data_IF_317473590997
#
_entry.id   IF_317473590997
#
_cell.length_a   1.000
_cell.length_b   1.000
_cell.length_c   1.000
_cell.angle_alpha   90.00
_cell.angle_beta   90.00
_cell.angle_gamma   90.00
#
_symmetry.space_group_name_H-M   'P 1'
#
loop_
_entity.id
_entity.type
_entity.pdbx_description
1 polymer ?
#
# COMPACT_ATOMS: atom_id res chain seq x y z
N UNK A 1 1.39 21.83 5.73
CA UNK A 1 0.49 21.09 6.87
C UNK A 1 -1.00 20.97 6.41
N UNK A 2 -1.24 22.36 6.28
CA UNK A 2 -3.10 22.53 5.88
C UNK A 2 -3.56 21.41 4.54
N UNK A 3 -2.86 21.46 3.81
CA UNK A 3 -2.88 20.74 2.71
C UNK A 3 -2.80 19.16 2.47
N UNK A 4 -1.90 18.71 3.44
CA UNK A 4 -2.26 17.22 3.93
C UNK A 4 -3.32 17.06 4.99
N UNK A 5 -3.94 17.55 5.60
CA UNK A 5 -4.92 17.50 7.00
C UNK A 5 -5.99 17.74 6.16
N UNK A 6 -6.57 18.50 4.81
CA UNK A 6 -7.45 18.33 3.76
C UNK A 6 -7.29 16.86 3.09
N UNK A 7 -6.28 16.57 2.74
CA UNK A 7 -6.13 15.13 1.74
C UNK A 7 -6.72 13.85 2.50
N UNK A 8 -6.34 13.83 3.91
CA UNK A 8 -6.44 12.87 4.72
C UNK A 8 -7.97 12.95 5.18
N UNK A 9 -8.53 13.98 5.20
CA UNK A 9 -9.99 14.03 5.23
C UNK A 9 -10.88 13.68 4.36
N UNK A 10 -10.66 14.05 3.17
CA UNK A 10 -11.06 13.59 1.15
C UNK A 10 -11.18 12.01 1.72
N UNK A 11 -9.34 11.72 2.26
CA UNK A 11 -9.79 10.05 1.98
C UNK A 11 -10.57 9.43 2.86
N UNK A 12 -10.72 9.79 4.28
CA UNK A 12 -11.68 9.37 5.35
C UNK A 12 -13.01 9.62 4.31
N UNK A 13 -13.63 10.50 3.95
CA UNK A 13 -14.94 10.41 2.97
C UNK A 13 -14.84 10.15 2.14
N UNK A 14 -13.70 9.61 1.40
CA UNK A 14 -13.70 8.53 0.20
C UNK A 14 -13.93 7.29 0.64
N UNK A 15 -13.42 6.86 1.31
CA UNK A 15 -13.30 5.44 2.30
C UNK A 15 -14.71 5.23 2.78
N UNK A 16 -15.46 6.24 3.62
CA UNK A 16 -16.94 5.92 3.98
C UNK A 16 -17.93 5.92 2.75
N UNK A 17 -17.61 6.55 1.84
CA UNK A 17 -18.29 6.51 0.40
C UNK A 17 -18.84 5.15 -0.16
N UNK A 18 -17.84 4.18 0.19
CA UNK A 18 -17.62 2.91 -0.57
C UNK A 18 -18.83 2.26 -0.02
N UNK A 19 -18.93 1.65 1.62
CA UNK A 19 -19.80 0.55 2.51
C UNK A 19 -20.95 1.69 2.09
N UNK A 20 -21.19 2.91 1.78
CA UNK A 20 -22.92 3.78 1.73
C UNK A 20 -23.07 3.05 0.45
N UNK A 21 -22.01 2.92 -0.68
CA UNK A 21 -22.74 2.69 -2.16
C UNK A 21 -23.11 0.89 -2.01
N UNK A 22 -22.42 0.12 -1.55
CA UNK A 22 -23.40 -1.34 -1.16
C UNK A 22 -24.48 -1.08 -0.55
N UNK A 23 -24.54 -0.58 0.74
CA UNK A 23 -25.59 -0.44 1.33
C UNK A 23 -26.98 0.05 0.08
N UNK A 24 -28.46 -0.64 0.33
CA UNK A 24 -28.99 -0.45 -1.44
C UNK A 24 -29.71 0.82 -1.10
N UNK A 25 -29.16 1.48 -2.16
CA UNK A 25 -29.28 2.92 -2.08
C UNK A 25 -30.28 3.69 -2.83
N UNK A 26 -31.47 2.67 -2.41
CA UNK A 26 -32.98 3.21 -3.35
C UNK A 26 -33.91 4.22 -1.89
N UNK A 27 -33.15 4.49 -0.83
CA UNK A 27 -33.87 5.29 0.14
C UNK A 27 -33.74 6.59 -0.15
N UNK A 28 -34.17 7.82 -0.26
CA UNK A 28 -34.17 9.08 -0.83
C UNK A 28 -32.52 9.87 0.57
N UNK A 29 -32.71 9.16 1.81
CA UNK A 29 -31.58 9.99 2.37
C UNK A 29 -30.66 9.50 1.72
N UNK A 30 -29.99 8.70 1.09
CA UNK A 30 -28.31 8.49 1.36
C UNK A 30 -28.18 8.80 -0.21
N UNK A 31 -29.19 8.83 -1.12
CA UNK A 31 -28.73 9.49 -2.43
C UNK A 31 -28.35 11.12 -2.47
N UNK A 32 -29.03 11.69 -1.01
CA UNK A 32 -28.20 13.15 -1.32
C UNK A 32 -26.77 12.99 -0.66
N UNK A 33 -26.50 12.20 0.23
CA UNK A 33 -25.17 12.03 0.82
C UNK A 33 -24.34 11.74 -0.40
N UNK A 34 -24.45 10.32 -1.46
CA UNK A 34 -23.62 10.37 -2.48
C UNK A 34 -23.43 11.42 -3.13
N UNK A 35 -24.59 12.21 -3.79
CA UNK A 35 -24.31 13.42 -4.46
C UNK A 35 -23.34 14.53 -3.91
N UNK A 36 -23.29 14.50 -2.67
CA UNK A 36 -23.06 15.82 -2.18
C UNK A 36 -21.35 15.11 -1.73
N UNK A 37 -20.83 13.53 -1.51
CA UNK A 37 -19.53 13.68 -1.77
C UNK A 37 -19.23 13.48 -3.07
N UNK A 38 -20.28 13.00 -4.16
CA UNK A 38 -19.87 13.65 -5.57
C UNK A 38 -19.58 14.89 -6.18
N UNK A 39 -20.14 15.62 -5.40
CA UNK A 39 -20.06 17.45 -5.21
C UNK A 39 -18.23 17.61 -4.83
N UNK A 40 -17.95 17.27 -3.60
CA UNK A 40 -17.22 17.73 -3.40
C UNK A 40 -15.78 17.10 -4.13
N UNK A 41 -15.53 15.83 -4.92
CA UNK A 41 -14.65 15.32 -5.65
C UNK A 41 -14.90 15.97 -6.69
N UNK A 42 -15.83 16.44 -7.26
CA UNK A 42 -16.09 17.61 -9.05
C UNK A 42 -14.93 18.36 -8.26
N UNK A 43 -15.29 19.22 -7.50
CA UNK A 43 -14.42 20.56 -6.71
C UNK A 43 -13.32 20.21 -6.94
N UNK A 44 -12.29 19.57 -5.89
CA UNK A 44 -11.34 19.25 -5.42
C UNK A 44 -10.72 18.81 -7.19
N UNK A 45 -11.16 17.91 -7.98
CA UNK A 45 -10.02 17.73 -9.16
C UNK A 45 -9.96 19.34 -9.73
N UNK A 46 -11.45 19.96 -10.24
CA UNK A 46 -10.81 21.13 -10.79
C UNK A 46 -10.13 22.10 -10.28
N UNK A 47 -10.14 22.14 -8.99
CA UNK A 47 -9.19 23.16 -8.23
C UNK A 47 -7.59 22.57 -8.27
N UNK A 48 -7.57 21.31 -8.00
CA UNK A 48 -5.90 20.68 -8.48
C UNK A 48 -5.69 20.80 -10.00
N UNK A 49 -6.93 20.84 -11.30
CA UNK A 49 -6.62 21.00 -12.47
C UNK A 49 -6.30 22.63 -12.71
N UNK A 50 -6.78 23.39 -11.71
CA UNK A 50 -7.05 24.61 -12.16
C UNK A 50 -5.07 25.63 -11.58
N UNK A 51 -4.76 24.83 -10.55
CA UNK A 51 -3.69 24.68 -9.90
C UNK A 51 -1.97 24.20 -10.24
N UNK A 52 -2.29 23.36 -11.94
CA UNK A 52 -1.57 22.69 -12.39
C UNK A 52 -0.87 23.42 -13.12
N UNK A 53 0.08 23.94 -13.31
CA UNK A 53 1.32 24.65 -14.24
C UNK A 53 1.57 23.90 -15.60
N UNK A 54 1.33 22.78 -15.74
CA UNK A 54 1.06 22.02 -17.19
C UNK A 54 0.00 20.72 -17.27
N UNK A 55 -0.89 21.54 -18.03
CA UNK A 55 -2.51 20.64 -17.82
C UNK A 55 -2.05 19.28 -18.54
N UNK A 56 -1.20 19.34 -19.59
CA UNK A 56 -0.69 18.31 -20.21
C UNK A 56 -0.79 16.92 -19.64
N UNK A 57 0.42 17.30 -18.41
CA UNK A 57 0.73 16.01 -17.92
C UNK A 57 0.17 15.66 -16.81
N UNK A 58 -0.42 16.48 -16.46
CA UNK A 58 -1.70 16.43 -15.23
C UNK A 58 -2.87 15.42 -15.44
N UNK A 59 -3.10 16.05 -16.64
CA UNK A 59 -4.49 15.21 -17.77
C UNK A 59 -3.91 13.54 -18.24
N UNK A 60 -2.59 13.26 -18.25
CA UNK A 60 -2.34 12.11 -18.34
C UNK A 60 -1.82 11.32 -17.64
N UNK A 61 -1.74 11.64 -15.65
CA UNK A 61 -1.66 10.99 -14.62
C UNK A 61 -2.67 11.27 -14.00
N UNK A 62 -3.69 11.87 -14.51
CA UNK A 62 -4.97 12.24 -13.21
C UNK A 62 -6.28 11.49 -14.17
N UNK A 63 -5.72 10.54 -15.53
CA UNK A 63 -7.26 9.76 -16.34
C UNK A 63 -7.66 9.09 -15.05
N UNK A 64 -7.16 8.54 -14.50
CA UNK A 64 -8.32 7.61 -13.37
C UNK A 64 -9.04 8.18 -12.32
N UNK A 65 -8.67 9.69 -11.98
CA UNK A 65 -9.87 10.43 -11.35
C UNK A 65 -10.66 10.98 -12.31
N UNK A 66 -10.62 11.52 -13.60
CA UNK A 66 -11.72 12.32 -14.29
C UNK A 66 -12.38 10.47 -14.51
N UNK A 67 -12.17 9.70 -15.03
CA UNK A 67 -13.17 8.10 -14.96
C UNK A 67 -14.26 8.53 -13.84
N UNK A 68 -13.45 8.40 -12.59
CA UNK A 68 -14.18 8.41 -10.82
C UNK A 68 -15.37 9.64 -10.81
N UNK A 69 -15.08 10.84 -11.43
CA UNK A 69 -15.92 11.81 -11.31
C UNK A 69 -17.27 11.68 -12.34
N UNK A 70 -16.68 10.99 -13.81
CA UNK A 70 -18.12 10.96 -14.55
C UNK A 70 -19.19 10.06 -13.55
N UNK A 71 -20.18 10.51 -13.86
CA UNK A 71 -21.72 10.23 -13.33
C UNK A 71 -22.34 9.38 -14.11
N UNK A 72 -21.35 7.79 -14.13
CA UNK A 72 -22.14 6.86 -14.56
C UNK A 72 -23.96 6.29 -13.54
N UNK A 73 -24.34 6.80 -13.18
CA UNK A 73 -25.24 5.99 -12.20
C UNK A 73 -26.29 6.08 -13.20
N UNK A 74 -26.33 5.99 -14.65
CA UNK A 74 -27.58 5.45 -15.69
C UNK A 74 -27.49 4.05 -15.77
N UNK A 75 -26.33 3.04 -15.51
CA UNK A 75 -26.26 1.75 -15.95
C UNK A 75 -25.63 0.90 -14.62
N UNK A 76 -26.83 -0.12 -14.10
CA UNK A 76 -26.26 -1.27 -13.35
C UNK A 76 -25.42 -1.97 -13.09
N UNK A 77 -25.10 -2.33 -14.87
CA UNK A 77 -23.41 -3.12 -14.94
C UNK A 77 -22.30 -2.48 -14.72
N UNK A 78 -22.52 -0.55 -14.42
CA UNK A 78 -21.28 -0.03 -14.02
C UNK A 78 -21.08 0.29 -12.73
N UNK A 79 -21.71 -0.32 -11.53
CA UNK A 79 -21.56 -0.79 -10.33
C UNK A 79 -20.25 -0.54 -9.66
N UNK A 80 -19.08 -2.07 -11.02
CA UNK A 80 -18.03 -1.98 -10.72
C UNK A 80 -17.01 -0.69 -11.13
N UNK A 81 -17.57 0.33 -11.44
CA UNK A 81 -16.33 1.26 -12.07
C UNK A 81 -16.49 2.22 -10.84
N UNK A 82 -17.49 2.02 -9.59
CA UNK A 82 -17.34 2.65 -8.29
C UNK A 82 -16.08 2.45 -7.58
N UNK A 83 -15.63 0.32 -7.64
CA UNK A 83 -14.26 -0.17 -7.10
C UNK A 83 -13.05 0.81 -7.98
N UNK A 84 -13.25 1.51 -9.06
CA UNK A 84 -12.08 2.68 -10.00
C UNK A 84 -12.54 3.46 -9.26
N UNK A 85 -12.94 4.28 -8.33
CA UNK A 85 -12.75 5.39 -7.88
C UNK A 85 -11.87 5.18 -6.79
N UNK A 86 -11.43 3.74 -6.04
CA UNK A 86 -10.71 3.64 -4.98
C UNK A 86 -9.58 3.55 -5.69
N UNK A 87 -9.17 2.58 -7.02
CA UNK A 87 -7.71 2.87 -7.49
C UNK A 87 -7.44 3.50 -8.10
N UNK A 88 -8.66 4.62 -8.66
CA UNK A 88 -7.58 6.03 -9.13
C UNK A 88 -7.00 6.67 -8.01
N UNK A 89 -7.33 6.97 -7.00
CA UNK A 89 -6.87 7.65 -5.62
C UNK A 89 -5.97 6.29 -5.22
N UNK A 90 -5.83 5.37 -5.35
CA UNK A 90 -5.14 4.14 -4.27
C UNK A 90 -3.44 4.37 -5.69
N UNK A 91 -3.84 4.89 -6.72
CA UNK A 91 -2.94 4.99 -8.00
C UNK A 91 -1.75 5.85 -7.87
N UNK A 92 -1.73 7.10 -6.89
CA UNK A 92 -0.94 7.85 -6.07
C UNK A 92 -0.37 6.92 -5.41
N UNK A 93 -1.03 6.01 -4.44
CA UNK A 93 -0.26 5.63 -3.63
C UNK A 93 0.68 4.53 -4.35
N UNK A 94 0.55 3.53 -5.12
CA UNK A 94 0.53 2.26 -6.02
C UNK A 94 2.19 2.77 -6.89
N UNK A 95 2.25 3.88 -7.08
CA UNK A 95 3.65 4.26 -8.01
C UNK A 95 4.88 4.38 -6.78
N UNK A 96 4.45 5.07 -5.51
CA UNK A 96 4.90 5.02 -3.87
C UNK A 96 5.18 3.75 -3.64
N UNK A 97 4.83 2.89 -3.66
CA UNK A 97 4.42 1.60 -3.19
C UNK A 97 5.40 0.26 -4.20
N UNK A 98 5.24 0.92 -5.08
CA UNK A 98 6.38 0.25 -6.17
C UNK A 98 7.38 0.60 -6.20
N UNK A 99 8.01 1.45 -5.88
CA UNK A 99 9.21 2.43 -4.98
C UNK A 99 9.76 1.50 -4.24
N UNK A 100 9.18 1.70 -3.26
CA UNK A 100 9.13 0.80 -1.87
C UNK A 100 9.43 -0.71 -1.58
N UNK A 101 8.63 -1.35 -3.00
CA UNK A 101 8.34 -2.78 -2.56
C UNK A 101 9.46 -3.18 -3.42
N UNK A 102 10.15 -2.27 -4.87
CA UNK A 102 11.56 -2.45 -5.26
C UNK A 102 12.62 -2.32 -4.47
N UNK A 103 12.89 -1.81 -3.61
CA UNK A 103 14.21 -0.73 -2.60
C UNK A 103 13.89 -1.77 -1.19
N UNK A 104 13.15 -2.45 -1.03
CA UNK A 104 12.91 -3.20 0.27
C UNK A 104 13.14 -4.47 0.04
N UNK A 105 12.66 -4.75 -1.26
CA UNK A 105 12.60 -6.58 -1.52
C UNK A 105 11.64 -6.75 -0.75
N UNK A 106 10.60 -6.50 -0.66
CA UNK A 106 9.66 -7.32 -0.21
C UNK A 106 8.94 -7.73 -0.75
N UNK A 107 8.56 -8.06 -2.50
CA UNK A 107 8.20 -9.15 -3.04
C UNK A 107 9.04 -9.94 -3.16
N UNK A 108 10.06 -10.26 -2.80
CA UNK A 108 10.92 -11.72 -2.55
C UNK A 108 10.12 -12.48 -1.34
N UNK A 109 10.16 -11.52 -0.28
CA UNK A 109 9.31 -12.49 1.11
C UNK A 109 7.71 -12.84 0.83
N UNK A 110 6.86 -11.80 -0.03
CA UNK A 110 5.73 -12.61 -0.57
C UNK A 110 5.87 -14.24 -1.58
N UNK A 111 6.42 -13.74 -2.38
CA UNK A 111 6.77 -15.17 -3.00
C UNK A 111 7.10 -16.36 -2.53
N UNK A 112 8.09 -15.83 -1.46
CA UNK A 112 8.70 -17.15 -0.70
C UNK A 112 7.57 -17.38 -0.01
N UNK A 113 6.72 -16.62 1.01
CA UNK A 113 5.78 -16.91 1.92
C UNK A 113 4.79 -17.72 1.03
N UNK A 114 4.36 -17.06 -0.25
CA UNK A 114 3.41 -17.58 -1.11
C UNK A 114 3.19 -18.99 -1.01
N UNK A 115 4.87 -19.14 -1.99
CA UNK A 115 5.34 -20.81 -2.45
C UNK A 115 5.09 -21.54 -1.16
N UNK A 116 5.86 -21.50 0.15
CA UNK A 116 5.35 -22.18 1.32
C UNK A 116 4.13 -22.14 1.48
N UNK A 117 3.18 -21.38 1.50
CA UNK A 117 1.85 -21.88 1.76
C UNK A 117 1.04 -22.70 0.93
N UNK A 118 1.07 -22.55 -0.53
CA UNK A 118 0.51 -23.59 -1.17
C UNK A 118 1.17 -25.28 -1.41
N UNK A 119 2.34 -24.89 -1.03
CA UNK A 119 3.26 -26.46 -0.13
C UNK A 119 2.54 -27.24 0.38
N UNK A 120 2.21 -26.13 1.86
CA UNK A 120 1.64 -26.58 2.56
C UNK A 120 0.08 -27.28 2.41
N UNK A 121 -0.54 -26.26 2.13
CA UNK A 121 -1.74 -26.58 1.06
C UNK A 121 -1.84 -27.65 0.70
N UNK A 122 -0.88 -27.94 -0.04
CA UNK A 122 -1.05 -29.42 -0.53
C UNK A 122 -0.36 -30.69 0.26
N UNK A 123 0.27 -30.22 1.32
CA UNK A 123 0.86 -31.34 1.90
C UNK A 123 -0.59 -31.99 2.78
N UNK A 124 -1.68 -30.60 3.49
CA UNK A 124 -2.63 -30.93 3.91
C UNK A 124 -3.21 -31.58 3.18
N UNK A 125 -3.75 -31.23 2.42
CA UNK A 125 -5.17 -32.20 1.43
C UNK A 125 -4.37 -33.74 1.14
N UNK A 126 -3.34 -33.50 0.87
CA UNK A 126 -2.86 -35.65 0.78
C UNK A 126 -3.06 -35.62 2.14
N UNK A 127 -2.83 -35.23 3.50
CA UNK A 127 -2.24 -36.13 4.82
C UNK A 127 -3.74 -36.14 5.03
N UNK A 128 -4.83 -35.48 4.87
CA UNK A 128 -5.88 -35.13 5.73
C UNK A 128 -7.07 -35.95 4.43
N UNK A 129 -6.65 -35.75 3.87
CA UNK A 129 -7.32 -36.51 2.05
C UNK A 129 -8.82 -35.54 2.12
N UNK A 130 -8.55 -34.20 2.32
CA UNK A 130 -9.06 -33.21 2.35
C UNK A 130 -9.15 -32.21 0.29
N UNK A 131 -10.08 -31.90 -0.20
CA UNK A 131 -9.98 -30.76 -1.13
C UNK A 131 -8.77 -29.83 -1.23
N UNK A 132 -7.88 -30.06 -2.44
CA UNK A 132 -6.92 -28.95 -2.83
C UNK A 132 -7.50 -27.45 -1.78
N UNK A 133 -8.50 -26.65 -2.43
CA UNK A 133 -9.07 -25.94 -1.74
C UNK A 133 -9.16 -25.69 -0.60
N UNK A 134 -9.43 -26.46 0.11
CA UNK A 134 -9.63 -26.97 1.85
C UNK A 134 -8.48 -26.55 2.39
N UNK A 135 -7.60 -27.26 1.88
CA UNK A 135 -6.19 -27.00 2.10
C UNK A 135 -5.22 -25.94 2.06
N UNK A 136 -5.93 -25.34 1.08
CA UNK A 136 -5.19 -24.10 0.49
C UNK A 136 -5.99 -22.73 1.74
N UNK A 137 -7.12 -23.55 2.00
CA UNK A 137 -8.35 -22.50 2.83
C UNK A 137 -7.48 -22.18 4.06
N UNK A 138 -7.31 -23.85 4.45
CA UNK A 138 -6.21 -23.47 5.93
C UNK A 138 -5.26 -23.15 5.56
N UNK A 139 -4.12 -23.26 5.18
CA UNK A 139 -2.81 -22.49 4.82
C UNK A 139 -3.09 -21.08 5.07
N UNK A 140 -3.84 -20.44 4.04
CA UNK A 140 -4.30 -18.93 4.25
C UNK A 140 -5.13 -18.75 5.88
N UNK A 141 -5.76 -19.74 6.56
CA UNK A 141 -5.97 -19.11 7.55
C UNK A 141 -4.70 -19.15 8.73
N UNK A 142 -4.30 -20.21 8.79
CA UNK A 142 -3.29 -20.13 9.51
C UNK A 142 -1.68 -18.99 9.71
N UNK A 143 -1.93 -18.98 8.01
CA UNK A 143 -0.33 -17.91 7.96
C UNK A 143 -0.84 -16.65 7.81
N UNK A 144 -2.13 -16.03 7.73
CA UNK A 144 -2.84 -15.17 7.76
C UNK A 144 -3.45 -15.01 9.50
N UNK A 145 -3.20 -15.81 10.30
CA UNK A 145 -3.76 -15.82 11.75
C UNK A 145 -5.20 -15.10 11.93
N UNK A 146 -5.93 -15.00 10.99
CA UNK A 146 -7.55 -15.43 11.12
C UNK A 146 -7.91 -16.57 11.42
N UNK A 147 -7.28 -17.73 11.37
CA UNK A 147 -8.05 -18.55 12.01
C UNK A 147 -8.75 -19.51 10.60
N UNK A 148 -8.50 -20.82 10.75
CA UNK A 148 -8.63 -22.15 9.65
C UNK A 148 -9.84 -22.49 9.92
N UNK A 149 -11.11 -22.62 9.19
CA UNK A 149 -12.23 -23.54 9.39
C UNK A 149 -11.74 -24.89 9.54
N UNK A 150 -11.00 -25.37 8.99
CA UNK A 150 -9.87 -26.60 9.14
C UNK A 150 -8.80 -27.19 10.13
N UNK A 151 -8.71 -27.98 11.02
CA UNK A 151 -7.79 -28.32 11.81
C UNK A 151 -6.68 -28.90 11.34
N UNK A 152 -5.63 -29.50 12.27
CA UNK A 152 -4.55 -30.43 11.66
C UNK A 152 -4.91 -31.41 12.85
N UNK A 153 -5.26 -32.30 12.17
CA UNK A 153 -5.59 -33.57 13.24
C UNK A 153 -4.20 -34.45 13.36
N UNK A 154 -3.57 -34.42 11.82
CA UNK A 154 -2.47 -35.57 11.82
C UNK A 154 -1.21 -35.03 12.48
N UNK A 155 -0.17 -35.81 12.50
CA UNK A 155 1.08 -35.13 13.03
C UNK A 155 1.96 -34.55 12.07
N UNK A 156 1.88 -34.51 11.51
CA UNK A 156 2.28 -33.90 9.88
C UNK A 156 1.68 -32.27 9.84
N UNK A 157 0.28 -32.54 9.52
CA UNK A 157 0.17 -31.26 9.58
C UNK A 157 0.12 -30.33 10.84
N UNK A 158 0.21 -31.14 12.11
CA UNK A 158 0.37 -29.84 13.28
C UNK A 158 1.91 -29.08 13.59
N UNK A 159 2.55 -30.24 12.60
CA UNK A 159 4.04 -29.46 12.47
C UNK A 159 4.23 -28.49 11.29
N UNK A 160 3.25 -28.56 10.44
CA UNK A 160 3.20 -27.78 9.37
C UNK A 160 2.65 -26.49 9.76
N UNK A 161 1.15 -27.02 10.67
CA UNK A 161 0.93 -25.67 11.41
C UNK A 161 1.66 -24.66 12.29
N UNK A 162 2.45 -25.27 13.19
CA UNK A 162 3.58 -24.22 13.84
C UNK A 162 4.65 -23.41 12.90
N UNK A 163 4.97 -24.15 11.74
CA UNK A 163 6.11 -23.65 10.54
C UNK A 163 5.34 -22.62 10.23
N UNK A 164 4.25 -22.32 9.92
CA UNK A 164 3.17 -21.72 8.64
C UNK A 164 2.82 -20.60 9.65
N UNK A 165 2.85 -20.82 10.97
CA UNK A 165 2.55 -20.04 11.95
C UNK A 165 3.84 -18.86 12.31
N UNK A 166 4.72 -19.54 12.51
CA UNK A 166 5.90 -18.42 12.62
C UNK A 166 6.27 -17.59 11.26
N UNK A 167 5.91 -18.35 10.46
CA UNK A 167 6.01 -17.76 8.57
C UNK A 167 5.05 -16.17 8.57
N UNK A 168 3.93 -16.56 8.80
CA UNK A 168 2.95 -15.57 8.86
C UNK A 168 3.56 -14.42 9.63
N UNK A 169 3.59 -14.92 11.05
CA UNK A 169 4.12 -13.38 11.86
C UNK A 169 5.33 -12.91 11.10
N UNK A 170 5.96 -13.70 11.33
CA UNK A 170 8.09 -13.35 10.29
C UNK A 170 7.30 -12.24 9.41
N UNK A 171 6.40 -12.72 7.96
CA UNK A 171 6.33 -12.20 7.20
C UNK A 171 5.31 -10.66 7.39
N UNK A 172 4.48 -10.65 8.37
CA UNK A 172 4.46 -8.88 8.74
C UNK A 172 5.10 -8.38 9.40
N UNK A 173 5.83 -8.94 10.24
CA UNK A 173 6.90 -7.88 11.24
C UNK A 173 8.01 -7.86 10.21
N UNK A 174 8.39 -8.38 8.95
CA UNK A 174 9.28 -7.86 8.31
C UNK A 174 8.61 -6.84 7.30
N UNK A 175 7.36 -7.30 6.75
CA UNK A 175 6.95 -6.06 5.92
C UNK A 175 6.83 -4.84 6.76
N UNK A 176 6.43 -5.00 8.30
CA UNK A 176 6.17 -3.86 9.30
C UNK A 176 7.85 -2.93 8.91
N UNK A 177 9.16 -3.89 9.62
CA UNK A 177 10.53 -3.37 9.28
C UNK A 177 11.13 -2.73 8.28
N UNK A 178 10.42 -3.35 7.54
CA UNK A 178 10.99 -2.64 5.99
C UNK A 178 10.07 -1.44 5.55
N UNK A 179 9.09 -1.23 6.10
CA UNK A 179 8.23 -0.08 5.84
C UNK A 179 8.56 1.18 6.77
N UNK A 180 8.91 0.52 7.94
CA UNK A 180 10.02 1.71 9.23
C UNK A 180 11.56 2.39 8.65
N UNK A 181 12.13 1.11 7.88
CA UNK A 181 13.16 1.16 7.43
C UNK A 181 12.64 2.18 6.29
N UNK A 182 12.37 2.00 5.12
CA UNK A 182 11.78 3.00 3.65
C UNK A 182 11.11 4.33 4.18
N UNK A 183 10.62 4.19 5.24
CA UNK A 183 10.30 5.56 5.90
C UNK A 183 11.56 6.61 6.25
N UNK A 184 12.23 5.94 7.02
CA UNK A 184 13.48 6.22 8.07
C UNK A 184 14.35 6.75 7.05
N UNK A 185 14.75 6.24 6.31
CA UNK A 185 16.20 6.35 4.85
C UNK A 185 16.09 7.32 3.96
N UNK A 186 14.58 8.32 3.63
CA UNK A 186 14.39 9.50 3.19
C UNK A 186 14.88 10.52 4.36
N UNK A 187 14.88 10.31 5.82
CA UNK A 187 15.66 11.61 7.12
C UNK A 187 16.92 11.03 6.94
N UNK A 188 17.14 9.69 7.35
CA UNK A 188 18.51 9.48 7.60
C UNK A 188 19.33 10.06 6.22
N UNK A 189 19.14 9.15 5.28
CA UNK A 189 20.49 9.54 4.10
C UNK A 189 20.38 10.81 3.68
N UNK A 190 19.73 12.27 4.39
CA UNK A 190 20.28 13.56 4.18
C UNK A 190 21.04 13.93 5.13
N UNK A 191 20.72 13.44 6.66
CA UNK A 191 21.36 14.13 7.38
C UNK A 191 22.62 13.74 7.56
N UNK A 192 22.88 12.39 7.56
CA UNK A 192 24.27 12.11 7.92
C UNK A 192 24.97 11.73 6.50
N UNK A 193 24.64 12.08 5.75
CA UNK A 193 25.25 12.39 3.99
C UNK A 193 26.11 13.50 4.19
N UNK A 194 25.57 14.55 4.87
CA UNK A 194 25.42 16.27 5.02
C UNK A 194 26.47 15.98 6.27
N UNK A 195 26.49 15.54 7.21
CA UNK A 195 27.49 15.39 8.12
C UNK A 195 28.65 14.78 7.79
N UNK A 196 28.91 13.86 7.02
CA UNK A 196 29.65 13.04 6.48
C UNK A 196 30.60 14.48 5.14
N UNK A 197 29.87 15.05 4.63
CA UNK A 197 30.15 15.82 3.63
C UNK A 197 31.12 17.25 4.08
N UNK A 198 30.40 17.38 5.58
CA UNK A 198 31.26 18.74 6.30
C UNK A 198 32.10 18.60 6.91
N UNK A 199 32.37 17.49 7.48
CA UNK A 199 33.24 16.79 8.36
C UNK A 199 34.64 16.51 6.93
N UNK A 200 34.34 16.35 5.50
CA UNK A 200 35.50 15.78 4.95
C UNK A 200 36.00 17.50 4.41
N UNK A 201 34.68 18.44 4.57
CA UNK A 201 34.70 19.93 3.75
C UNK A 201 35.87 20.64 4.62
N UNK A 202 35.45 20.16 6.21
CA UNK A 202 36.53 20.61 7.54
C UNK A 202 37.93 20.19 7.26
N UNK A 203 37.99 18.74 6.34
CA UNK A 203 39.25 18.04 7.00
C UNK A 203 40.32 18.54 5.59
N UNK A 204 39.96 18.99 4.25
CA UNK A 204 40.61 19.57 3.69
C UNK A 204 40.72 21.46 4.00
N UNK A 205 39.77 21.77 4.55
CA UNK A 205 40.37 23.37 5.04
C UNK A 205 41.70 23.34 5.83
N UNK A 206 41.43 22.03 6.88
CA UNK A 206 42.89 21.78 7.52
C UNK A 206 43.88 21.98 7.01
N UNK A 207 43.83 20.76 6.31
CA UNK A 207 45.31 20.40 5.23
C UNK A 207 45.78 21.47 4.43
N UNK A 208 44.99 22.45 3.79
CA UNK A 208 44.96 23.85 3.05
C UNK A 208 45.91 24.81 3.83
N UNK A 209 45.29 24.87 4.84
CA UNK A 209 46.13 25.69 6.04
C UNK A 209 47.35 24.92 6.31
N UNK A 210 47.84 23.96 6.70
CA UNK A 210 48.96 23.29 6.75
C UNK A 210 49.79 23.61 5.48
N UNK A 211 49.44 23.46 4.45
CA UNK A 211 49.93 24.00 3.24
C UNK A 211 50.96 24.89 3.34
N UNK A 212 49.55 25.76 3.38
CA UNK A 212 49.71 27.48 3.59
C UNK A 212 51.10 27.80 4.42
N UNK A 213 50.99 27.23 5.58
CA UNK A 213 51.84 27.41 7.05
C UNK A 213 53.14 26.83 6.25
N UNK A 214 53.34 25.59 5.94
CA UNK A 214 54.53 25.26 4.94
C UNK A 214 54.83 25.30 4.15
N UNK A 215 54.60 26.69 3.13
CA UNK A 215 55.25 27.01 2.03
C UNK A 215 55.07 28.77 2.12
N UNK A 216 55.48 29.37 3.63
CA UNK A 216 56.21 30.51 3.53
C UNK A 216 57.18 30.15 5.12
#
# INVERSE_FOLDING_TARGET
MVRQIFKIFIYIMAALSVPLAFLNTSKPPLLYIDWSIWLIFVFDYFYEFNLAVNKKSFFRHHIIELISILPFEAFPAIRILRLVRIFAFSSRFLIKTKEFLIETKVYIAFIITGIILIFSGIIFSLDERDSFLDGLLWALGVATTSGSPYQAHTEISKILNIILMFTGIGLVGYFTGALASWLTKEKISNEDLNKKLDSVIEELKTIEIKQKKSSN
#
